data_IF_859073387520
#
_entry.id   IF_859073387520
#
_cell.length_a   1.000
_cell.length_b   1.000
_cell.length_c   1.000
_cell.angle_alpha   90.00
_cell.angle_beta   90.00
_cell.angle_gamma   90.00
#
_symmetry.space_group_name_H-M   'P 1'
#
loop_
_entity.id
_entity.type
_entity.pdbx_description
1 polymer ?
#
# COMPACT_ATOMS: atom_id res chain seq x y z
N UNK A 1 -16.22 -15.47 20.73
CA UNK A 1 -14.67 -15.31 20.60
C UNK A 1 -14.32 -16.29 18.96
N UNK A 2 -14.53 -15.03 18.30
CA UNK A 2 -13.76 -15.51 16.58
C UNK A 2 -12.34 -16.28 16.81
N UNK A 3 -12.33 -17.33 16.63
CA UNK A 3 -10.80 -17.92 16.55
C UNK A 3 -10.04 -17.58 15.50
N UNK A 4 -8.95 -17.02 15.59
CA UNK A 4 -7.95 -16.11 14.95
C UNK A 4 -7.49 -17.72 13.68
N UNK A 5 -7.80 -17.61 12.61
CA UNK A 5 -7.19 -18.36 11.69
C UNK A 5 -5.79 -18.13 11.22
N UNK A 6 -4.70 -18.28 11.82
CA UNK A 6 -3.55 -18.31 11.68
C UNK A 6 -3.35 -17.85 10.22
N UNK A 7 -4.24 -18.89 9.14
CA UNK A 7 -4.19 -18.52 7.62
C UNK A 7 -4.44 -17.12 7.40
N UNK A 8 -5.54 -16.80 8.30
CA UNK A 8 -6.03 -15.07 7.71
C UNK A 8 -4.51 -14.32 8.19
N UNK A 9 -3.75 -14.08 9.15
CA UNK A 9 -2.73 -13.36 9.64
C UNK A 9 -1.88 -13.83 7.90
N UNK A 10 -1.47 -14.73 7.58
CA UNK A 10 -0.88 -15.07 6.44
C UNK A 10 -1.12 -14.68 5.36
N UNK A 11 -2.76 -14.80 5.30
CA UNK A 11 -3.53 -14.49 3.99
C UNK A 11 -2.98 -12.71 3.89
N UNK A 12 -2.96 -11.89 5.34
CA UNK A 12 -2.67 -10.67 5.36
C UNK A 12 -1.47 -10.16 4.84
N UNK A 13 -0.08 -11.20 5.17
CA UNK A 13 1.02 -11.04 4.70
C UNK A 13 1.32 -10.96 3.41
N UNK A 14 0.71 -12.19 2.40
CA UNK A 14 0.71 -12.32 1.27
C UNK A 14 0.53 -11.17 1.00
N UNK A 15 -1.03 -10.57 1.24
CA UNK A 15 -1.24 -8.91 0.26
C UNK A 15 -0.90 -8.44 0.82
N UNK A 16 0.18 -8.18 1.40
CA UNK A 16 1.26 -6.98 1.79
C UNK A 16 2.52 -7.54 0.73
N UNK A 17 3.12 -8.73 0.52
CA UNK A 17 3.86 -8.73 -0.38
C UNK A 17 3.14 -8.14 -1.65
N UNK A 18 1.94 -8.22 -1.99
CA UNK A 18 1.36 -8.29 -3.36
C UNK A 18 1.57 -6.72 -3.26
N UNK A 19 1.32 -5.89 -2.43
CA UNK A 19 1.35 -4.74 -2.67
C UNK A 19 2.59 -3.94 -2.51
N UNK A 20 3.75 -4.56 -1.86
CA UNK A 20 4.98 -4.00 -1.91
C UNK A 20 5.21 -4.08 -3.20
N UNK A 21 5.39 -5.59 -3.93
CA UNK A 21 5.78 -5.76 -5.27
C UNK A 21 4.56 -4.78 -6.10
N UNK A 22 3.38 -4.54 -6.18
CA UNK A 22 2.67 -3.32 -6.63
C UNK A 22 3.15 -2.02 -6.53
N UNK A 23 3.90 -1.72 -5.88
CA UNK A 23 4.60 -0.37 -5.69
C UNK A 23 6.22 -0.75 -6.65
N UNK A 24 6.29 -1.41 -6.03
CA UNK A 24 8.10 -2.10 -6.58
C UNK A 24 7.43 -1.53 -8.53
N UNK A 25 6.20 -2.74 -9.00
CA UNK A 25 5.83 -2.72 -10.23
C UNK A 25 5.85 -1.22 -11.09
N UNK A 26 5.14 -0.85 -10.15
CA UNK A 26 4.86 0.89 -10.93
C UNK A 26 5.61 1.40 -10.86
N UNK A 27 6.91 1.68 -10.28
CA UNK A 27 8.12 2.22 -10.56
C UNK A 27 8.77 1.97 -11.81
N UNK A 28 9.10 0.39 -11.73
CA UNK A 28 9.91 -0.12 -12.95
C UNK A 28 8.75 0.49 -14.23
N UNK A 29 7.86 -0.33 -14.74
CA UNK A 29 7.32 0.56 -15.19
C UNK A 29 7.15 1.64 -15.58
N UNK A 30 7.00 2.84 -14.48
CA UNK A 30 7.39 3.97 -14.95
C UNK A 30 8.37 4.61 -15.52
N UNK A 31 9.04 4.09 -15.15
CA UNK A 31 11.09 4.18 -15.73
C UNK A 31 11.80 3.47 -16.86
N UNK A 32 10.81 2.79 -17.28
CA UNK A 32 11.20 1.74 -18.61
C UNK A 32 10.12 1.83 -19.68
N UNK A 33 8.80 2.44 -19.28
CA UNK A 33 7.74 1.86 -20.48
C UNK A 33 7.40 3.19 -20.60
N UNK A 34 7.65 4.03 -19.34
CA UNK A 34 6.75 5.89 -19.48
C UNK A 34 5.48 5.67 -19.19
N UNK A 35 4.93 5.74 -18.09
CA UNK A 35 3.58 5.92 -17.55
C UNK A 35 2.81 7.39 -17.62
N UNK A 36 3.65 8.42 -17.87
CA UNK A 36 3.44 9.61 -17.69
C UNK A 36 2.18 9.92 -18.73
N UNK A 37 1.13 10.79 -18.45
CA UNK A 37 0.42 10.94 -19.62
C UNK A 37 0.91 11.82 -20.76
N UNK A 38 0.09 11.42 -21.87
CA UNK A 38 1.00 11.99 -22.74
C UNK A 38 1.31 13.84 -22.99
N UNK A 39 0.25 14.54 -22.20
CA UNK A 39 0.26 15.90 -22.00
C UNK A 39 0.50 16.45 -20.39
N UNK A 40 1.49 16.30 -19.78
CA UNK A 40 1.75 16.31 -17.89
C UNK A 40 1.46 16.76 -17.80
N UNK A 41 0.57 17.68 -16.77
CA UNK A 41 0.44 19.16 -16.10
C UNK A 41 1.43 19.39 -15.60
N UNK A 42 1.73 21.21 -14.89
CA UNK A 42 3.01 21.45 -14.90
C UNK A 42 3.57 21.12 -13.43
N UNK A 43 4.64 20.41 -13.02
CA UNK A 43 4.93 19.75 -11.93
C UNK A 43 4.73 18.58 -11.91
N UNK A 44 4.48 18.12 -12.57
CA UNK A 44 3.91 16.31 -12.63
C UNK A 44 4.91 15.19 -12.42
N UNK A 45 6.46 16.11 -13.46
CA UNK A 45 7.81 15.09 -13.32
C UNK A 45 7.66 15.30 -11.70
N UNK A 46 7.93 16.39 -11.34
CA UNK A 46 8.60 17.31 -9.77
C UNK A 46 7.87 16.37 -8.97
N UNK A 47 6.43 16.28 -8.57
CA UNK A 47 5.62 15.80 -8.32
C UNK A 47 5.99 13.62 -8.00
N UNK A 48 6.00 13.39 -9.08
CA UNK A 48 5.70 12.09 -9.27
C UNK A 48 7.47 11.12 -8.56
N UNK A 49 8.44 12.43 -9.29
CA UNK A 49 9.87 11.59 -9.17
C UNK A 49 9.98 11.73 -7.20
N UNK A 50 9.28 12.68 -6.46
CA UNK A 50 9.52 12.65 -5.00
C UNK A 50 8.75 10.95 -4.33
N UNK A 51 8.06 10.31 -5.13
CA UNK A 51 7.50 9.23 -4.69
C UNK A 51 8.30 7.74 -4.64
N UNK A 52 9.43 7.73 -5.65
CA UNK A 52 10.24 6.54 -5.69
C UNK A 52 10.52 6.08 -4.03
N UNK A 53 11.32 7.28 -3.49
CA UNK A 53 12.20 6.79 -2.23
C UNK A 53 11.22 6.29 -1.32
N UNK A 54 10.31 7.60 -0.90
CA UNK A 54 9.12 6.65 0.11
C UNK A 54 8.98 5.81 -0.36
N UNK A 55 8.00 5.32 -1.42
CA UNK A 55 7.32 3.78 -2.03
C UNK A 55 8.40 2.75 -1.82
N UNK A 56 9.77 3.02 -1.82
CA UNK A 56 10.53 1.88 -1.48
C UNK A 56 11.03 1.57 0.04
N UNK A 57 10.99 2.94 0.76
CA UNK A 57 10.64 2.46 2.19
C UNK A 57 9.66 2.14 2.75
N UNK A 58 8.54 2.37 1.86
CA UNK A 58 6.94 1.61 2.06
C UNK A 58 6.85 0.21 1.51
N UNK A 59 7.08 -0.19 0.57
CA UNK A 59 7.60 -1.37 -0.39
C UNK A 59 8.37 -2.55 0.98
N UNK A 60 9.42 -1.77 1.47
CA UNK A 60 10.40 -2.56 2.32
C UNK A 60 10.16 -2.59 3.54
N UNK A 61 8.85 -1.35 4.40
CA UNK A 61 8.44 -1.59 5.60
C UNK A 61 7.27 -2.84 5.51
N UNK A 62 6.52 -3.10 4.35
CA UNK A 62 5.28 -4.12 3.95
C UNK A 62 5.67 -5.74 3.72
N UNK A 63 6.77 -5.55 3.52
CA UNK A 63 7.91 -7.01 2.97
C UNK A 63 8.43 -7.06 4.86
N UNK A 64 9.13 -6.50 5.51
CA UNK A 64 9.24 -6.53 6.59
C UNK A 64 8.01 -7.00 7.66
N UNK A 65 7.09 -6.35 7.53
CA UNK A 65 6.28 -6.44 8.16
C UNK A 65 5.30 -7.89 7.72
N UNK A 66 5.64 -8.46 6.55
CA UNK A 66 5.14 -9.85 6.24
C UNK A 66 5.88 -11.20 6.73
N UNK A 67 7.36 -10.83 6.55
CA UNK A 67 8.20 -11.65 6.99
C UNK A 67 7.91 -11.67 8.39
N UNK A 68 8.12 -10.47 9.28
CA UNK A 68 7.57 -10.63 10.92
C UNK A 68 6.62 -11.66 11.61
N UNK A 69 4.95 -10.95 10.30
CA UNK A 69 4.06 -12.23 10.55
C UNK A 69 4.27 -13.76 10.15
N UNK A 70 4.83 -14.21 9.01
CA UNK A 70 5.01 -15.81 8.98
C UNK A 70 6.41 -16.21 10.20
N UNK A 71 7.30 -15.43 10.64
CA UNK A 71 7.88 -15.43 11.89
C UNK A 71 7.68 -15.56 13.17
N UNK A 72 6.09 -15.48 13.12
CA UNK A 72 5.24 -15.28 14.65
C UNK A 72 5.94 -14.06 15.34
N UNK A 73 6.28 -12.97 15.02
CA UNK A 73 6.94 -11.76 15.88
C UNK A 73 5.67 -11.42 16.00
N UNK A 74 5.57 -10.21 17.21
CA UNK A 74 4.43 -10.01 18.31
C UNK A 74 4.78 -8.29 17.32
N UNK A 75 5.94 -7.67 16.91
CA UNK A 75 5.95 -6.94 16.43
C UNK A 75 5.80 -6.01 15.18
N UNK A 76 5.29 -7.65 14.42
CA UNK A 76 5.35 -7.15 13.20
C UNK A 76 4.05 -6.75 12.56
N UNK A 77 2.66 -6.88 13.95
CA UNK A 77 1.64 -6.13 13.69
C UNK A 77 1.81 -4.48 14.21
N UNK A 78 2.63 -3.76 14.89
CA UNK A 78 2.77 -2.50 14.54
C UNK A 78 3.09 -2.09 13.55
N UNK A 79 4.41 -2.80 12.88
CA UNK A 79 4.61 -2.29 11.47
C UNK A 79 4.05 -2.40 10.42
N UNK A 80 2.88 -3.55 10.34
CA UNK A 80 1.75 -3.58 9.59
C UNK A 80 0.98 -2.58 9.87
N UNK A 81 0.31 -2.05 11.11
CA UNK A 81 -0.37 -0.57 11.01
C UNK A 81 0.38 0.31 10.70
N UNK A 82 1.67 0.84 10.99
CA UNK A 82 2.41 1.75 10.31
C UNK A 82 2.23 1.90 8.82
N UNK A 83 2.75 1.00 7.68
CA UNK A 83 3.23 0.78 6.63
C UNK A 83 1.42 0.98 5.89
N UNK A 84 0.12 0.20 6.54
CA UNK A 84 -1.07 0.69 6.20
C UNK A 84 -1.27 1.73 6.14
N UNK A 85 -0.96 2.59 7.23
CA UNK A 85 -1.37 3.85 7.45
C UNK A 85 -0.47 5.11 6.37
N UNK A 86 0.67 4.28 5.77
CA UNK A 86 1.55 5.11 4.67
C UNK A 86 0.82 4.82 3.47
N UNK A 87 0.29 4.02 3.39
CA UNK A 87 -0.51 3.12 2.48
C UNK A 87 -1.59 4.66 2.19
N UNK A 88 -2.33 3.94 3.04
CA UNK A 88 -3.83 5.18 3.03
C UNK A 88 -3.15 6.57 2.70
N UNK A 89 -2.09 6.94 3.33
CA UNK A 89 -1.33 8.48 3.17
C UNK A 89 -1.43 8.60 1.59
N UNK A 90 -0.80 7.44 1.32
CA UNK A 90 0.16 7.66 -0.78
C UNK A 90 -1.27 7.91 -1.54
N UNK A 91 -2.02 6.79 -0.81
CA UNK A 91 -3.87 6.83 -2.18
C UNK A 91 -4.49 8.23 -1.78
N UNK A 92 -3.95 8.61 -0.74
CA UNK A 92 -5.08 9.91 -0.61
C UNK A 92 -4.26 11.44 -1.15
N UNK A 93 -3.10 11.51 -0.85
CA UNK A 93 -1.92 11.96 -1.20
C UNK A 93 -1.96 12.03 -2.85
N UNK A 94 -1.96 11.30 -3.77
CA UNK A 94 -2.05 10.98 -5.44
C UNK A 94 -3.42 11.35 -5.49
N UNK A 95 -5.10 10.50 -4.77
CA UNK A 95 -5.72 11.11 -5.39
C UNK A 95 -6.11 12.47 -4.94
N UNK A 96 -5.89 13.39 -4.71
CA UNK A 96 -5.56 14.68 -4.21
C UNK A 96 -5.22 15.65 -5.34
N UNK A 97 -3.87 15.05 -5.71
CA UNK A 97 -2.65 15.79 -7.12
C UNK A 97 -3.84 15.07 -7.99
N UNK A 98 -4.03 14.14 -8.86
CA UNK A 98 -4.95 13.64 -9.58
C UNK A 98 -6.41 14.51 -9.75
N UNK A 99 -6.65 14.73 -9.04
CA UNK A 99 -8.17 15.91 -8.57
C UNK A 99 -8.19 17.19 -9.14
N UNK A 100 -7.04 17.35 -8.73
CA UNK A 100 -6.87 19.09 -8.74
C UNK A 100 -6.12 19.57 -10.00
N UNK A 101 -5.36 18.64 -10.88
CA UNK A 101 -4.91 18.45 -11.62
C UNK A 101 -5.63 18.04 -13.30
N UNK A 102 -6.87 17.60 -13.00
CA UNK A 102 -7.79 17.25 -14.21
C UNK A 102 -7.56 16.15 -14.47
N UNK A 103 -6.33 14.92 -13.77
CA UNK A 103 -5.63 13.90 -14.35
C UNK A 103 -6.69 12.52 -14.49
N UNK A 104 -7.89 12.53 -13.83
CA UNK A 104 -9.00 11.61 -13.76
C UNK A 104 -9.89 11.78 -15.18
N UNK A 105 -10.19 13.43 -15.53
CA UNK A 105 -10.61 13.79 -16.86
C UNK A 105 -9.98 13.93 -18.18
N UNK A 106 -8.56 13.85 -18.33
CA UNK A 106 -7.70 13.76 -19.21
C UNK A 106 -8.17 12.83 -20.31
N UNK A 107 -8.03 11.35 -19.50
CA UNK A 107 -8.28 9.96 -20.65
C UNK A 107 -8.54 8.89 -19.89
N UNK A 108 -9.59 8.62 -20.35
CA UNK A 108 -10.30 7.11 -19.33
C UNK A 108 -9.19 6.50 -19.10
N UNK A 109 -7.95 5.37 -19.87
CA UNK A 109 -6.69 5.06 -19.16
C UNK A 109 -6.13 5.30 -18.33
N UNK A 110 -5.46 6.78 -18.25
CA UNK A 110 -4.96 7.15 -16.90
C UNK A 110 -5.76 7.48 -15.75
N UNK A 111 -6.77 7.54 -15.89
CA UNK A 111 -8.34 8.10 -14.79
C UNK A 111 -8.78 6.41 -14.01
N UNK A 112 -8.13 5.41 -15.19
CA UNK A 112 -8.77 3.76 -14.61
C UNK A 112 -7.50 3.47 -13.56
N UNK A 113 -6.35 3.92 -14.02
CA UNK A 113 -4.55 2.99 -13.65
C UNK A 113 -4.65 4.11 -12.41
N UNK A 114 -4.66 5.40 -12.52
CA UNK A 114 -4.60 5.77 -11.46
C UNK A 114 -5.65 6.11 -9.78
N UNK A 115 -6.89 5.69 -10.76
CA UNK A 115 -8.25 5.23 -9.87
C UNK A 115 -8.34 4.15 -9.07
N UNK A 116 -7.56 3.24 -9.59
CA UNK A 116 -7.57 1.19 -9.02
C UNK A 116 -6.17 1.89 -8.50
N UNK A 117 -5.11 2.21 -8.24
CA UNK A 117 -3.81 2.27 -7.61
C UNK A 117 -4.27 2.63 -6.37
N UNK A 118 -5.09 3.92 -6.63
CA UNK A 118 -4.86 4.92 -5.03
C UNK A 118 -6.10 4.45 -4.33
N UNK A 119 -7.42 3.96 -4.83
CA UNK A 119 -8.91 3.45 -4.20
C UNK A 119 -8.01 2.06 -3.40
N UNK A 120 -7.08 1.33 -4.44
CA UNK A 120 -6.83 0.12 -3.40
C UNK A 120 -5.75 0.70 -2.55
N UNK A 121 -4.96 0.94 -2.46
CA UNK A 121 -3.96 1.73 -1.44
C UNK A 121 -5.42 2.29 0.00
N UNK A 122 -6.20 3.07 -0.08
CA UNK A 122 -7.06 3.39 1.06
C UNK A 122 -7.31 2.59 1.12
N UNK A 123 -8.36 1.70 0.42
CA UNK A 123 -9.27 0.64 0.94
C UNK A 123 -8.64 -0.83 0.90
N UNK A 124 -7.44 -1.10 0.94
CA UNK A 124 -6.84 -2.01 1.31
C UNK A 124 -6.40 -1.81 2.63
N UNK A 125 -5.33 -0.50 2.85
CA UNK A 125 -5.29 0.26 4.05
C UNK A 125 -5.48 0.37 5.31
N UNK A 126 -7.38 0.58 5.08
CA UNK A 126 -8.16 1.03 5.79
C UNK A 126 -8.59 -0.33 6.68
N UNK A 127 -9.21 -1.32 5.76
CA UNK A 127 -10.23 -2.91 5.98
C UNK A 127 -8.75 -3.75 6.40
N UNK A 128 -7.36 -3.27 5.88
CA UNK A 128 -6.35 -4.11 6.57
C UNK A 128 -6.34 -3.71 8.24
N UNK A 129 -6.01 -2.58 8.35
CA UNK A 129 -6.21 -1.92 9.77
C UNK A 129 -7.45 -2.23 10.56
N UNK A 130 -8.38 -2.28 9.84
CA UNK A 130 -9.92 -3.06 10.88
C UNK A 130 -9.68 -4.43 11.18
N UNK A 131 -9.08 -5.46 10.26
CA UNK A 131 -8.77 -6.61 10.57
C UNK A 131 -7.22 -6.45 11.42
N UNK A 132 -6.47 -6.01 11.60
CA UNK A 132 -5.31 -6.29 12.81
C UNK A 132 -5.79 -6.20 13.72
N UNK A 133 -6.82 -4.25 13.86
CA UNK A 133 -7.60 -4.42 15.09
C UNK A 133 -8.61 -5.48 15.94
N UNK A 134 -8.82 -6.14 15.41
CA UNK A 134 -9.65 -7.14 15.54
C UNK A 134 -9.13 -8.56 15.71
N UNK A 135 -8.15 -8.54 15.87
CA UNK A 135 -7.17 -10.17 15.63
C UNK A 135 -6.31 -9.63 16.59
N UNK A 136 -5.73 -8.51 17.23
CA UNK A 136 -4.26 -7.98 17.89
C UNK A 136 -4.65 -8.83 19.05
N UNK A 137 -5.34 -8.69 19.90
CA UNK A 137 -4.94 -9.88 21.38
C UNK A 137 -4.88 -10.89 21.00
N UNK A 138 -5.67 -11.66 20.19
CA UNK A 138 -5.49 -13.09 19.96
C UNK A 138 -4.39 -13.29 18.99
N UNK A 139 -4.11 -12.75 18.48
CA UNK A 139 -2.07 -13.18 17.98
C UNK A 139 -1.13 -12.72 18.96
N UNK A 140 -1.26 -12.02 19.87
CA UNK A 140 0.06 -11.71 21.16
C UNK A 140 -0.40 -12.31 22.04
N UNK A 141 -1.65 -13.20 22.34
CA UNK A 141 -1.49 -14.14 23.39
C UNK A 141 -0.83 -15.40 22.79
N UNK A 142 -1.02 -15.75 21.83
CA UNK A 142 -0.43 -16.65 20.77
C UNK A 142 0.98 -16.56 20.95
N UNK A 143 1.24 -15.92 20.33
CA UNK A 143 2.76 -15.90 19.81
C UNK A 143 3.68 -16.16 21.02
N UNK A 144 3.00 -14.93 22.32
CA UNK A 144 3.76 -15.29 23.57
C UNK A 144 3.78 -16.07 24.72
N UNK A 145 3.26 -17.12 23.85
CA UNK A 145 3.16 -18.69 25.08
C UNK A 145 4.25 -19.28 24.17
#
# INVERSE_FOLDING_TARGET
MMNLDLSALRKLAILQIVMALGLIGFWVTFFTIGLAPQEPPPGYFVYELAFPFPDGCLALSLLLAAAGIFRNRPAALYLTVASLGGLIFLGLLDLSFNWRNGIFMANPVDATINGLINITCVLFGSGAIFFVKQNLSDYIKRVLK
#
